data_IF_606754400574
#
_entry.id   IF_606754400574
#
_cell.length_a   1.000
_cell.length_b   1.000
_cell.length_c   1.000
_cell.angle_alpha   90.00
_cell.angle_beta   90.00
_cell.angle_gamma   90.00
#
_symmetry.space_group_name_H-M   'P 1'
#
loop_
_entity.id
_entity.type
_entity.pdbx_description
1 polymer ?
#
# COMPACT_ATOMS: atom_id res chain seq x y z
N UNK A 1 -10.47 25.15 41.30
CA UNK A 1 -10.38 24.79 39.79
C UNK A 1 -9.15 24.42 39.69
N UNK A 2 -9.42 22.92 39.29
CA UNK A 2 -8.42 21.83 38.90
C UNK A 2 -7.96 21.53 37.42
N UNK A 3 -7.20 22.89 36.82
CA UNK A 3 -6.93 22.22 35.28
C UNK A 3 -6.02 21.14 35.35
N UNK A 4 -6.25 19.89 35.63
CA UNK A 4 -5.81 18.59 34.86
C UNK A 4 -5.36 18.65 33.36
N UNK A 5 -3.77 19.46 33.42
CA UNK A 5 -3.40 19.55 32.16
C UNK A 5 -2.93 18.11 31.55
N UNK A 6 -3.20 17.14 30.48
CA UNK A 6 -3.87 15.86 29.90
C UNK A 6 -1.64 15.75 29.82
N UNK A 7 -1.02 15.38 30.01
CA UNK A 7 0.46 14.90 29.72
C UNK A 7 0.41 14.39 28.86
N UNK A 8 0.32 14.17 27.42
CA UNK A 8 -0.38 13.15 26.41
C UNK A 8 1.39 12.61 26.83
N UNK A 9 1.37 11.91 27.21
CA UNK A 9 2.43 10.23 27.50
C UNK A 9 3.03 10.15 25.81
N UNK A 10 4.05 11.28 25.48
CA UNK A 10 4.99 11.06 23.90
C UNK A 10 5.40 9.55 24.42
N UNK A 11 5.62 8.24 24.19
CA UNK A 11 5.94 7.41 24.40
C UNK A 11 6.92 7.04 23.37
N UNK A 12 7.77 6.65 23.12
CA UNK A 12 9.14 6.71 22.13
C UNK A 12 8.39 6.37 20.91
N UNK A 13 8.56 7.03 19.77
CA UNK A 13 8.26 6.49 18.31
C UNK A 13 8.77 5.73 17.99
N UNK A 14 8.26 4.49 18.08
CA UNK A 14 8.60 3.00 17.40
C UNK A 14 8.91 2.98 16.32
N UNK A 15 10.38 3.05 15.68
CA UNK A 15 10.87 2.93 14.62
C UNK A 15 10.69 1.47 14.05
N UNK A 16 9.67 1.71 13.31
CA UNK A 16 9.56 0.17 12.69
C UNK A 16 10.78 -0.25 12.07
N UNK A 17 11.42 -1.36 11.96
CA UNK A 17 12.46 -1.99 11.39
C UNK A 17 12.36 -2.07 9.81
N UNK A 18 12.23 -1.25 9.28
CA UNK A 18 11.75 -1.42 7.62
C UNK A 18 12.64 -2.37 7.02
N UNK A 19 12.39 -3.40 6.38
CA UNK A 19 12.84 -4.42 5.67
C UNK A 19 12.59 -5.84 6.45
N UNK A 20 11.57 -6.56 6.63
CA UNK A 20 11.36 -7.63 7.00
C UNK A 20 12.01 -8.52 5.14
N UNK A 21 13.07 -8.30 5.19
CA UNK A 21 13.51 -9.26 4.15
C UNK A 21 13.58 -11.19 4.69
N UNK A 22 11.58 -11.40 3.99
CA UNK A 22 11.61 -12.96 4.05
C UNK A 22 12.95 -13.69 3.38
N UNK A 23 13.71 -14.25 4.42
CA UNK A 23 14.49 -14.91 4.02
C UNK A 23 13.77 -16.21 2.96
N UNK A 24 13.99 -16.07 1.06
CA UNK A 24 14.18 -16.49 0.15
C UNK A 24 14.12 -18.02 1.09
N UNK A 25 12.95 -18.90 0.59
CA UNK A 25 12.42 -20.28 1.07
C UNK A 25 13.53 -21.04 0.18
N UNK A 26 14.91 -21.40 0.32
CA UNK A 26 15.84 -21.76 -0.47
C UNK A 26 15.48 -23.72 -0.60
N UNK A 27 14.14 -24.16 -1.25
CA UNK A 27 13.85 -25.12 -0.87
C UNK A 27 15.14 -26.44 -1.74
N UNK A 28 16.22 -27.22 -1.07
CA UNK A 28 17.23 -27.85 -1.76
C UNK A 28 16.72 -29.10 -1.73
N UNK A 29 16.42 -29.65 -3.45
CA UNK A 29 15.37 -30.82 -3.86
C UNK A 29 16.52 -31.92 -3.22
N UNK A 30 17.63 -31.71 -3.20
CA UNK A 30 18.77 -32.85 -3.24
C UNK A 30 18.91 -33.34 -2.12
N UNK A 31 18.96 -32.20 -1.10
CA UNK A 31 18.99 -32.65 0.00
C UNK A 31 17.69 -33.19 0.72
N UNK A 32 16.36 -32.82 0.02
CA UNK A 32 15.22 -33.41 0.34
C UNK A 32 15.07 -34.99 0.05
N UNK A 33 15.40 -35.37 -1.18
CA UNK A 33 15.82 -36.74 -1.84
C UNK A 33 16.64 -37.36 -0.64
N UNK A 34 17.76 -37.23 -0.72
CA UNK A 34 18.56 -38.36 0.17
C UNK A 34 17.81 -38.02 1.67
N UNK A 35 17.26 -37.21 2.37
CA UNK A 35 16.14 -37.36 3.57
C UNK A 35 15.28 -38.45 3.63
N UNK A 36 14.52 -38.41 2.34
CA UNK A 36 13.82 -39.17 2.19
C UNK A 36 14.29 -40.72 1.87
N UNK A 37 15.15 -41.13 0.66
CA UNK A 37 15.92 -42.48 0.84
C UNK A 37 16.41 -42.71 2.71
N UNK A 38 16.95 -41.82 3.29
CA UNK A 38 17.13 -41.99 4.52
C UNK A 38 16.29 -42.84 5.53
N UNK A 39 14.61 -42.16 5.27
CA UNK A 39 13.57 -42.64 5.75
C UNK A 39 13.23 -43.88 5.09
N UNK A 40 13.55 -44.34 4.05
CA UNK A 40 13.24 -45.51 3.68
C UNK A 40 12.07 -45.73 2.39
N UNK A 41 12.03 -44.47 1.49
CA UNK A 41 11.13 -44.28 0.53
C UNK A 41 12.61 -44.75 -0.73
N UNK A 42 12.33 -45.45 -1.56
CA UNK A 42 12.52 -45.56 -2.91
C UNK A 42 13.14 -44.70 -3.66
N UNK A 43 14.37 -44.50 -4.19
CA UNK A 43 14.89 -43.81 -5.33
C UNK A 43 14.02 -42.77 -6.03
N UNK A 44 12.83 -43.64 -6.81
CA UNK A 44 11.63 -42.99 -7.30
C UNK A 44 11.11 -42.43 -6.56
N UNK A 45 10.22 -42.92 -5.42
CA UNK A 45 9.01 -42.43 -4.73
C UNK A 45 10.03 -41.04 -4.56
N UNK A 46 10.90 -41.25 -3.43
CA UNK A 46 12.00 -39.90 -3.15
C UNK A 46 12.07 -38.43 -3.90
N UNK A 47 12.59 -38.87 -5.38
CA UNK A 47 12.41 -37.68 -6.63
C UNK A 47 10.90 -37.42 -6.44
N UNK A 48 9.97 -38.28 -6.94
CA UNK A 48 8.69 -38.31 -7.02
C UNK A 48 7.97 -37.29 -6.10
N UNK A 49 7.83 -37.50 -4.89
CA UNK A 49 7.44 -36.47 -3.76
C UNK A 49 9.25 -35.09 -3.85
N UNK A 50 9.98 -34.59 -4.31
CA UNK A 50 10.98 -33.88 -4.61
C UNK A 50 10.34 -32.95 -5.67
N UNK A 51 10.02 -33.80 -6.36
CA UNK A 51 9.15 -32.81 -7.40
C UNK A 51 7.80 -32.53 -7.33
N UNK A 52 7.21 -32.93 -6.70
CA UNK A 52 5.96 -32.57 -6.35
C UNK A 52 5.90 -31.06 -5.25
N UNK A 53 6.63 -31.37 -4.74
CA UNK A 53 6.93 -30.22 -3.72
C UNK A 53 7.39 -29.01 -4.27
N UNK A 54 8.61 -29.18 -4.87
CA UNK A 54 9.23 -28.01 -6.07
C UNK A 54 8.21 -27.39 -6.96
N UNK A 55 7.65 -28.36 -7.69
CA UNK A 55 6.02 -27.73 -8.61
C UNK A 55 5.22 -26.77 -7.44
N UNK A 56 5.30 -27.75 -6.58
CA UNK A 56 3.67 -26.74 -5.42
C UNK A 56 4.56 -25.44 -4.69
N UNK A 57 5.44 -25.59 -4.52
CA UNK A 57 6.32 -24.17 -4.13
C UNK A 57 6.74 -23.27 -5.35
N UNK A 58 6.88 -23.71 -6.44
CA UNK A 58 7.05 -22.62 -7.42
C UNK A 58 5.47 -22.38 -7.82
N UNK A 59 4.61 -22.48 -8.18
CA UNK A 59 2.98 -22.07 -8.15
C UNK A 59 2.80 -21.44 -7.17
N UNK A 60 3.31 -21.77 -5.97
CA UNK A 60 2.27 -21.09 -4.64
C UNK A 60 3.08 -19.53 -4.35
N UNK A 61 4.65 -19.66 -4.28
CA UNK A 61 4.88 -18.39 -3.66
C UNK A 61 5.18 -17.56 -5.19
N UNK A 62 4.67 -16.25 -4.85
CA UNK A 62 4.84 -15.13 -5.60
C UNK A 62 5.99 -14.61 -6.22
N UNK A 63 6.95 -14.95 -7.14
CA UNK A 63 8.31 -14.47 -7.43
C UNK A 63 8.14 -13.05 -6.98
N UNK A 64 9.72 -12.51 -6.84
CA UNK A 64 10.10 -11.62 -6.53
C UNK A 64 9.50 -10.66 -7.75
N UNK A 65 9.29 -10.73 -9.18
CA UNK A 65 9.07 -10.00 -10.34
C UNK A 65 7.76 -9.82 -10.01
N UNK A 66 7.15 -10.36 -9.74
CA UNK A 66 5.14 -10.18 -9.36
C UNK A 66 4.97 -9.10 -7.87
N UNK A 67 5.76 -9.43 -6.77
CA UNK A 67 5.78 -8.35 -5.77
C UNK A 67 6.07 -6.85 -6.13
N UNK A 68 7.27 -6.86 -7.09
CA UNK A 68 8.21 -5.80 -7.67
C UNK A 68 6.90 -5.01 -8.70
N UNK A 69 6.18 -5.97 -9.20
CA UNK A 69 5.58 -5.36 -9.72
C UNK A 69 4.12 -4.73 -10.10
N UNK A 70 3.51 -5.01 -8.30
CA UNK A 70 2.52 -4.97 -7.91
C UNK A 70 3.00 -3.75 -6.52
N UNK A 71 4.15 -3.50 -6.08
CA UNK A 71 4.78 -2.25 -5.98
C UNK A 71 4.30 -1.32 -6.83
N UNK A 72 5.12 -1.42 -8.06
CA UNK A 72 4.98 -0.22 -9.07
C UNK A 72 3.56 -0.03 -9.43
N UNK A 73 2.54 -0.83 -9.63
CA UNK A 73 1.24 -0.41 -10.02
C UNK A 73 0.57 -0.18 -8.68
N UNK A 74 0.77 -0.20 -7.30
CA UNK A 74 0.39 0.87 -6.13
C UNK A 74 1.18 2.12 -6.00
N UNK A 75 2.00 2.09 -6.70
CA UNK A 75 2.88 3.22 -6.39
C UNK A 75 2.27 4.58 -7.38
N UNK A 76 1.91 3.86 -9.09
CA UNK A 76 1.38 4.63 -10.11
C UNK A 76 -0.25 5.06 -9.32
N UNK A 77 -1.07 4.38 -8.87
CA UNK A 77 -2.31 4.08 -8.42
C UNK A 77 -2.18 5.27 -7.49
N UNK A 78 -1.74 4.99 -6.22
CA UNK A 78 -1.22 6.37 -5.33
C UNK A 78 -1.11 7.76 -5.86
N UNK A 79 -0.37 8.03 -6.72
CA UNK A 79 0.19 9.08 -7.08
C UNK A 79 -1.02 9.58 -8.45
N UNK A 80 -1.54 8.86 -8.99
CA UNK A 80 -2.75 9.08 -10.28
C UNK A 80 -4.26 9.39 -9.18
N UNK A 81 -4.09 8.50 -8.09
CA UNK A 81 -5.42 8.98 -7.06
C UNK A 81 -4.97 10.29 -6.53
N UNK A 82 -4.06 10.40 -5.85
CA UNK A 82 -3.20 11.94 -5.49
C UNK A 82 -3.79 12.81 -6.19
N UNK A 83 -3.50 12.96 -7.99
CA UNK A 83 -2.96 14.05 -8.61
C UNK A 83 -4.62 14.41 -8.92
N UNK A 84 -6.19 13.15 -8.99
CA UNK A 84 -7.32 13.57 -8.90
C UNK A 84 -7.67 14.32 -7.25
N UNK A 85 -7.32 13.60 -6.40
CA UNK A 85 -7.97 14.69 -5.65
C UNK A 85 -7.23 15.67 -5.16
N UNK A 86 -5.98 16.18 -6.00
CA UNK A 86 -5.70 17.79 -6.28
C UNK A 86 -6.56 18.44 -7.14
N UNK A 87 -6.32 17.66 -8.09
CA UNK A 87 -7.84 18.12 -9.50
C UNK A 87 -9.15 18.68 -8.80
N UNK A 88 -9.81 17.52 -8.36
CA UNK A 88 -10.94 18.05 -7.60
C UNK A 88 -11.18 18.91 -6.70
N UNK A 89 -10.36 18.70 -5.81
CA UNK A 89 -10.02 19.98 -4.59
C UNK A 89 -9.89 21.22 -5.29
N UNK A 90 -8.96 21.40 -6.18
CA UNK A 90 -8.42 22.96 -7.20
C UNK A 90 -10.22 23.16 -7.76
N UNK A 91 -10.56 22.52 -8.21
CA UNK A 91 -11.94 22.25 -8.92
C UNK A 91 -13.32 22.90 -8.29
N UNK A 92 -13.65 22.26 -6.94
CA UNK A 92 -14.07 22.79 -6.33
C UNK A 92 -14.30 23.88 -5.17
N UNK A 93 -12.74 24.26 -4.96
CA UNK A 93 -12.04 25.56 -4.72
C UNK A 93 -12.22 26.38 -5.74
N UNK A 94 -11.95 26.68 -7.09
CA UNK A 94 -12.40 27.37 -7.72
C UNK A 94 -14.20 27.62 -7.85
N UNK A 95 -14.97 26.65 -8.65
CA UNK A 95 -16.06 26.43 -8.38
C UNK A 95 -16.78 27.35 -7.12
N UNK A 96 -16.22 27.33 -6.16
CA UNK A 96 -16.80 27.69 -4.72
C UNK A 96 -16.40 29.48 -5.03
N UNK A 97 -15.35 30.03 -5.35
CA UNK A 97 -14.88 31.05 -5.37
C UNK A 97 -15.29 31.96 -6.32
N UNK A 98 -16.03 31.64 -7.48
CA UNK A 98 -16.57 32.51 -8.54
C UNK A 98 -17.71 32.14 -8.29
N UNK A 99 -18.52 31.53 -7.47
CA UNK A 99 -20.19 31.75 -7.41
C UNK A 99 -20.25 32.54 -5.73
N UNK A 100 -19.02 32.58 -5.18
CA UNK A 100 -19.14 33.67 -3.94
C UNK A 100 -18.78 35.20 -4.60
N UNK A 101 -17.98 35.26 -5.80
CA UNK A 101 -17.71 36.68 -6.76
C UNK A 101 -18.86 37.13 -6.87
N UNK A 102 -19.58 36.41 -7.76
CA UNK A 102 -20.88 36.98 -8.38
C UNK A 102 -22.09 36.74 -7.48
N UNK A 103 -22.14 35.77 -6.83
CA UNK A 103 -22.80 36.60 -5.21
C UNK A 103 -23.13 37.77 -4.56
N UNK A 104 -21.38 38.29 -4.28
CA UNK A 104 -20.88 39.37 -3.43
C UNK A 104 -21.16 40.23 -4.57
N UNK A 105 -20.87 40.42 -6.04
CA UNK A 105 -20.86 41.29 -6.58
C UNK A 105 -22.33 42.28 -7.24
N UNK A 106 -22.69 40.90 -7.36
CA UNK A 106 -24.63 40.94 -7.61
C UNK A 106 -24.77 41.84 -6.42
N UNK A 107 -25.03 41.76 -4.87
CA UNK A 107 -24.83 42.59 -3.70
C UNK A 107 -24.94 43.88 -3.70
N UNK A 108 -23.59 43.97 -3.98
CA UNK A 108 -22.41 45.50 -3.76
C UNK A 108 -23.49 46.57 -5.15
N UNK A 109 -23.82 45.69 -6.19
CA UNK A 109 -24.87 46.53 -7.11
C UNK A 109 -26.14 46.80 -7.38
N UNK A 110 -26.74 46.00 -6.47
CA UNK A 110 -27.94 46.16 -5.63
C UNK A 110 -28.25 47.03 -5.15
N UNK A 111 -27.37 47.33 -3.86
CA UNK A 111 -27.05 48.41 -2.82
C UNK A 111 -26.91 49.94 -3.57
N UNK A 112 -26.02 49.67 -4.39
CA UNK A 112 -25.46 51.12 -4.99
C UNK A 112 -26.88 51.71 -5.95
N UNK A 113 -27.70 50.78 -6.37
CA UNK A 113 -28.49 50.91 -7.47
C UNK A 113 -29.80 51.68 -6.17
N UNK A 114 -29.90 51.00 -5.51
CA UNK A 114 -30.98 51.19 -3.55
C UNK A 114 -30.66 52.92 -2.97
N UNK A 115 -29.42 52.90 -3.09
CA UNK A 115 -28.70 54.32 -2.81
C UNK A 115 -28.71 55.90 -3.79
N UNK A 116 -28.83 54.80 -4.93
CA UNK A 116 -28.43 56.56 -5.98
C UNK A 116 -29.59 56.51 -6.79
#
# INVERSE_FOLDING_TARGET
MSERVLSIDSGPARAYPKRMTSPAVTFDRLAYVDRLKEAGFDDKQARAHADALDAALRDSVATKADVREAEQRLEAKIETTAANLRADIARWLFASVLTSVVAIGGLVLATVKFVT
#
